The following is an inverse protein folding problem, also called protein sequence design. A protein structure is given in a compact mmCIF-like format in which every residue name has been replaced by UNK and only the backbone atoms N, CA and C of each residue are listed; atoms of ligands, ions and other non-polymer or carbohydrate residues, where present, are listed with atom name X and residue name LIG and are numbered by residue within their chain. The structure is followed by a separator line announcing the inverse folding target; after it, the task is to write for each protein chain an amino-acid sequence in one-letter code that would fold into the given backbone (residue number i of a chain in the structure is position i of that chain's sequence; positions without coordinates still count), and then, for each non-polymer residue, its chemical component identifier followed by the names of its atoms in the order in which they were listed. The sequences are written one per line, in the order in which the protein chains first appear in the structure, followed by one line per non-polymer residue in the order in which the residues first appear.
data_IF_560391845453
#
_entry.id   IF_560391845453
#
_cell.length_a   1.000
_cell.length_b   1.000
_cell.length_c   1.000
_cell.angle_alpha   90.00
_cell.angle_beta   90.00
_cell.angle_gamma   90.00
#
_symmetry.space_group_name_H-M   'P 1'
#
loop_
_entity.id
_entity.type
_entity.pdbx_description
1 polymer ?
#
# COMPACT_ATOMS: atom_id res chain seq x y z
N UNK A 1 -16.88 7.01 -7.28
CA UNK A 1 -16.48 5.38 -7.53
C UNK A 1 -16.42 4.71 -6.27
N UNK A 2 -16.99 3.81 -5.56
CA UNK A 2 -17.21 2.89 -4.62
C UNK A 2 -16.80 1.77 -5.13
N UNK A 3 -16.44 0.96 -3.88
CA UNK A 3 -15.95 -0.59 -3.80
C UNK A 3 -17.77 -1.31 -3.85
N UNK A 4 -17.97 -2.20 -4.26
CA UNK A 4 -18.80 -3.02 -4.33
C UNK A 4 -19.41 -3.15 -2.98
N UNK A 5 -21.10 -2.84 -2.15
CA UNK A 5 -21.02 -2.60 -0.91
C UNK A 5 -20.58 -4.38 0.37
N UNK A 6 -21.24 -5.20 -0.75
CA UNK A 6 -20.37 -6.99 -0.19
C UNK A 6 -19.24 -6.27 0.38
N UNK A 7 -17.97 -5.87 -0.37
CA UNK A 7 -16.90 -5.96 -0.05
C UNK A 7 -16.25 -4.91 0.82
N UNK A 8 -17.27 -3.56 1.05
CA UNK A 8 -16.95 -3.19 2.09
C UNK A 8 -16.62 -3.25 3.81
N UNK A 9 -16.84 -4.42 4.41
CA UNK A 9 -16.74 -4.86 5.43
C UNK A 9 -15.25 -5.18 5.97
N UNK A 10 -14.77 -5.46 4.93
CA UNK A 10 -13.17 -5.81 5.54
C UNK A 10 -12.34 -4.54 4.59
N UNK A 11 -12.49 -3.72 3.87
CA UNK A 11 -12.19 -2.60 3.08
C UNK A 11 -11.01 -1.69 4.34
N UNK A 12 -10.06 -1.41 3.63
CA UNK A 12 -8.82 -0.53 4.33
C UNK A 12 -8.49 0.25 3.48
N UNK A 13 -7.95 1.49 4.23
CA UNK A 13 -7.20 2.85 3.11
C UNK A 13 -5.93 2.41 2.76
N UNK A 14 -5.29 2.66 2.29
CA UNK A 14 -3.72 2.75 2.07
C UNK A 14 -3.32 4.00 1.07
N UNK A 15 -2.64 4.43 1.64
CA UNK A 15 -2.08 6.22 1.34
C UNK A 15 -0.42 6.46 1.48
N UNK A 16 0.35 6.61 0.78
CA UNK A 16 1.41 7.81 1.66
C UNK A 16 1.34 8.59 2.81
N UNK A 17 2.51 8.69 3.38
CA UNK A 17 2.31 9.74 4.78
C UNK A 17 1.79 11.23 4.47
N UNK A 18 2.56 11.87 3.50
CA UNK A 18 2.52 12.87 3.38
C UNK A 18 0.65 12.95 2.98
N UNK A 19 0.06 12.28 2.41
CA UNK A 19 -1.27 12.21 1.59
C UNK A 19 -1.97 11.91 2.83
N UNK A 20 -1.60 11.32 4.12
CA UNK A 20 -2.58 11.25 4.80
C UNK A 20 -2.37 12.70 5.65
N UNK A 21 -1.12 13.58 5.93
CA UNK A 21 -1.53 14.60 6.34
C UNK A 21 -1.90 15.80 5.74
N UNK A 22 -2.54 15.70 4.60
CA UNK A 22 -3.63 16.24 4.03
C UNK A 22 -4.71 15.72 4.06
N UNK A 23 -5.39 14.85 4.29
CA UNK A 23 -6.73 14.16 4.59
C UNK A 23 -6.97 14.60 5.90
N UNK A 24 -6.07 14.56 7.22
CA UNK A 24 -5.97 15.10 8.27
C UNK A 24 -6.60 16.41 8.58
N UNK A 25 -6.30 17.23 7.92
CA UNK A 25 -6.86 18.60 7.80
C UNK A 25 -8.07 18.77 7.10
N UNK A 26 -8.71 17.72 6.82
CA UNK A 26 -10.13 17.73 6.14
C UNK A 26 -11.04 17.72 6.89
N UNK A 27 -12.36 18.50 6.96
CA UNK A 27 -13.45 18.72 7.90
C UNK A 27 -14.75 18.56 7.39
N UNK A 28 -15.83 18.00 8.07
CA UNK A 28 -16.86 17.89 6.92
C UNK A 28 -17.26 19.29 7.35
N UNK A 29 -18.98 19.45 6.79
CA UNK A 29 -19.34 20.23 7.15
C UNK A 29 -19.98 21.03 8.42
N UNK A 30 -19.69 20.22 9.39
CA UNK A 30 -19.59 20.63 10.75
C UNK A 30 -18.68 21.09 11.35
N UNK A 31 -17.48 21.13 11.19
CA UNK A 31 -16.18 20.82 11.35
C UNK A 31 -14.95 20.28 12.20
N UNK A 32 -15.82 18.96 12.41
CA UNK A 32 -15.01 17.54 12.64
C UNK A 32 -13.68 17.11 11.57
N UNK A 33 -13.33 16.59 11.90
CA UNK A 33 -12.22 15.79 11.56
C UNK A 33 -12.54 15.27 10.60
N UNK A 34 -12.12 14.16 9.22
CA UNK A 34 -12.60 12.91 8.88
C UNK A 34 -11.96 11.55 9.06
N UNK A 35 -10.84 12.61 9.84
CA UNK A 35 -9.77 11.46 9.87
C UNK A 35 -10.10 11.67 11.57
N UNK A 36 -9.89 9.66 12.11
CA UNK A 36 -10.38 9.86 13.86
C UNK A 36 -9.00 9.22 14.01
N UNK A 37 -8.44 9.44 15.31
CA UNK A 37 -7.30 8.70 15.97
C UNK A 37 -8.08 7.74 16.80
N UNK A 38 -7.76 6.16 16.18
CA UNK A 38 -8.48 5.20 16.84
C UNK A 38 -6.91 4.75 18.40
N UNK A 39 -7.69 5.02 19.71
CA UNK A 39 -7.35 4.70 20.58
C UNK A 39 -7.31 3.56 21.29
N UNK A 40 -8.08 2.28 20.82
CA UNK A 40 -8.32 1.48 21.55
C UNK A 40 -7.17 -0.04 20.92
N UNK A 41 -7.00 0.41 19.45
CA UNK A 41 -6.31 -0.70 19.03
C UNK A 41 -4.59 -0.40 18.65
N UNK A 42 -4.38 0.79 19.50
CA UNK A 42 -2.80 1.51 19.43
C UNK A 42 -2.21 2.22 18.43
N UNK A 43 -2.24 3.68 18.39
CA UNK A 43 -1.75 3.89 17.03
C UNK A 43 -2.39 3.98 16.11
N UNK A 44 -3.70 3.09 15.61
CA UNK A 44 -3.91 3.37 14.12
C UNK A 44 -4.82 4.46 13.82
N UNK A 45 -5.04 4.61 12.68
CA UNK A 45 -5.76 6.09 11.93
C UNK A 45 -6.95 5.36 11.24
N UNK A 46 -8.40 5.88 11.67
CA UNK A 46 -9.66 5.07 10.83
C UNK A 46 -10.15 6.26 9.89
N UNK A 47 -10.42 6.07 8.98
CA UNK A 47 -11.35 7.40 7.95
C UNK A 47 -12.58 6.59 7.65
N UNK A 48 -13.36 7.19 8.19
CA UNK A 48 -14.66 6.81 7.95
C UNK A 48 -15.49 5.51 8.25
N UNK A 49 -14.59 4.95 9.55
CA UNK A 49 -15.07 3.64 9.80
C UNK A 49 -13.89 2.75 9.83
N UNK A 50 -12.96 2.52 8.90
CA UNK A 50 -12.20 1.97 8.20
C UNK A 50 -10.59 2.21 8.54
N UNK A 51 -9.77 1.15 8.41
CA UNK A 51 -8.55 1.51 9.22
C UNK A 51 -7.85 2.26 8.09
N UNK A 52 -6.67 2.93 7.91
CA UNK A 52 -6.07 3.84 7.28
C UNK A 52 -4.51 3.51 7.55
N UNK A 53 -3.86 2.03 6.24
CA UNK A 53 -2.68 1.59 6.16
C UNK A 53 -1.95 3.00 5.12
N UNK A 54 -0.37 2.77 6.30
CA UNK A 54 0.56 4.21 5.52
C UNK A 54 1.75 2.95 5.01
N UNK A 55 1.70 3.29 3.67
CA UNK A 55 3.03 2.75 2.91
C UNK A 55 3.89 4.03 2.31
N UNK A 56 4.82 4.35 2.50
CA UNK A 56 6.18 5.40 1.73
C UNK A 56 6.00 4.77 0.50
N UNK A 57 5.85 3.61 -0.02
CA UNK A 57 6.21 3.62 -1.72
C UNK A 57 4.84 3.77 -2.62
N UNK A 58 3.79 4.35 -1.79
CA UNK A 58 2.61 4.87 -2.58
C UNK A 58 3.39 6.46 -3.12
N UNK A 59 2.60 6.49 -3.84
CA UNK A 59 3.29 7.79 -4.82
C UNK A 59 2.52 9.16 -4.13
N UNK A 60 2.87 9.95 -3.81
CA UNK A 60 2.56 11.09 -3.17
C UNK A 60 0.62 11.89 -4.22
N UNK A 61 0.64 12.85 -3.09
CA UNK A 61 -0.46 13.08 -4.18
C UNK A 61 -0.14 14.47 -4.82
N UNK A 62 0.49 13.87 -6.07
CA UNK A 62 0.84 14.96 -7.11
C UNK A 62 0.28 14.54 -8.25
N UNK A 63 -0.24 15.52 -9.30
CA UNK A 63 -0.98 15.54 -10.33
C UNK A 63 -0.81 14.42 -10.98
N UNK A 64 -1.56 13.66 -11.66
CA UNK A 64 -1.79 12.46 -12.20
C UNK A 64 -1.35 11.17 -11.20
N UNK A 65 -1.33 11.16 -10.73
CA UNK A 65 -0.67 10.31 -9.52
C UNK A 65 -1.82 9.48 -8.81
N UNK A 66 -1.99 8.01 -8.46
CA UNK A 66 -2.45 7.27 -7.74
C UNK A 66 -2.18 7.21 -6.29
N UNK A 67 -2.82 8.02 -5.64
CA UNK A 67 -2.48 8.47 -3.94
C UNK A 67 -2.86 7.81 -2.79
N UNK A 68 -4.60 7.15 -3.14
CA UNK A 68 -5.24 6.28 -2.36
C UNK A 68 -5.29 5.16 -3.01
N UNK A 69 -5.32 4.43 -1.91
CA UNK A 69 -6.40 2.78 -2.83
C UNK A 69 -6.86 2.86 -1.54
N UNK A 70 -8.79 2.02 -2.00
CA UNK A 70 -9.76 1.46 -0.99
C UNK A 70 -9.80 0.36 -1.36
N UNK A 71 -10.21 -0.23 -0.93
CA UNK A 71 -10.42 -1.68 -1.03
C UNK A 71 -10.26 -2.85 0.07
N UNK A 72 -10.81 -4.20 -0.19
CA UNK A 72 -10.76 -5.56 0.20
C UNK A 72 -9.23 -6.10 -0.39
N UNK A 73 -8.38 -5.96 0.51
CA UNK A 73 -7.38 -6.41 0.01
C UNK A 73 -6.90 -8.22 -0.05
N UNK A 74 -7.80 -9.31 0.17
CA UNK A 74 -8.02 -10.30 -0.29
C UNK A 74 -8.14 -10.52 -1.67
N UNK A 75 -8.34 -9.48 -2.41
CA UNK A 75 -8.73 -9.62 -3.93
C UNK A 75 -7.33 -9.51 -4.31
N UNK A 76 -6.31 -8.95 -4.06
CA UNK A 76 -5.18 -9.01 -4.52
C UNK A 76 -3.59 -10.76 -3.56
N UNK A 77 -3.83 -11.37 -5.35
CA UNK A 77 -2.86 -12.80 -4.65
C UNK A 77 -1.49 -12.03 -5.22
N UNK A 78 -0.48 -12.60 -4.22
CA UNK A 78 0.83 -13.13 -4.29
C UNK A 78 1.51 -14.30 -4.56
N UNK A 79 1.94 -14.03 -5.55
CA UNK A 79 2.42 -15.43 -6.12
C UNK A 79 4.29 -15.61 -5.78
N UNK A 80 4.55 -16.48 -4.58
CA UNK A 80 6.20 -16.90 -4.82
C UNK A 80 6.43 -17.80 -5.47
N UNK A 81 7.03 -17.63 -6.58
CA UNK A 81 7.90 -18.81 -7.83
C UNK A 81 9.10 -19.38 -6.76
N UNK A 82 9.63 -18.94 -5.80
CA UNK A 82 10.59 -19.93 -5.68
C UNK A 82 10.57 -19.33 -3.89
N UNK A 83 11.58 -20.44 -2.99
CA UNK A 83 11.57 -20.22 -2.17
C UNK A 83 13.15 -19.24 -1.94
N UNK A 84 13.88 -18.45 -1.23
CA UNK A 84 14.88 -18.07 -1.50
C UNK A 84 16.24 -18.51 -1.44
N UNK A 85 16.82 -18.83 -3.04
CA UNK A 85 18.10 -19.76 -3.23
C UNK A 85 19.21 -19.05 -3.18
N UNK A 86 20.19 -18.75 -2.28
CA UNK A 86 21.54 -18.24 -2.03
C UNK A 86 22.18 -19.31 -3.19
N UNK A 87 23.04 -19.10 -3.90
CA UNK A 87 24.28 -18.95 -4.23
C UNK A 87 25.33 -18.46 -4.12
N UNK A 88 26.56 -19.74 -3.69
CA UNK A 88 28.17 -18.98 -3.66
C UNK A 88 28.98 -18.65 -4.48
N UNK A 89 29.55 -17.53 -4.94
CA UNK A 89 30.16 -17.08 -5.92
C UNK A 89 31.31 -17.46 -5.43
N UNK A 90 32.42 -18.33 -5.82
CA UNK A 90 33.68 -18.87 -5.75
C UNK A 90 34.76 -18.09 -6.48
N UNK A 91 34.63 -18.26 -7.71
CA UNK A 91 34.98 -18.38 -8.84
C UNK A 91 35.17 -16.60 -9.32
N UNK A 92 34.43 -15.78 -8.77
CA UNK A 92 34.47 -14.77 -9.42
C UNK A 92 35.29 -13.70 -8.22
N UNK A 93 35.47 -14.39 -7.11
CA UNK A 93 36.26 -13.52 -6.23
C UNK A 93 37.58 -14.10 -5.73
N UNK A 94 37.78 -15.36 -6.52
CA UNK A 94 39.20 -15.98 -6.18
C UNK A 94 40.35 -15.42 -5.99
N UNK A 95 40.69 -14.20 -6.69
CA UNK A 95 41.54 -13.26 -6.82
C UNK A 95 41.67 -12.52 -6.33
N UNK A 96 40.34 -12.08 -5.11
CA UNK A 96 40.30 -11.02 -3.87
C UNK A 96 40.20 -12.21 -2.58
N UNK A 97 40.41 -13.17 -2.71
CA UNK A 97 40.40 -14.24 -1.19
C UNK A 97 38.79 -14.02 -0.87
N UNK A 98 38.13 -13.59 -1.08
CA UNK A 98 36.30 -13.13 -1.02
C UNK A 98 35.43 -14.00 -1.58
N UNK A 99 34.38 -14.66 -1.04
CA UNK A 99 33.60 -15.07 -1.66
C UNK A 99 32.26 -14.83 -1.50
N UNK A 100 31.59 -14.61 -2.63
CA UNK A 100 30.33 -13.78 -2.87
C UNK A 100 29.47 -14.68 -2.66
N UNK A 101 27.72 -13.58 -2.22
CA UNK A 101 26.93 -14.66 -1.47
C UNK A 101 25.84 -14.34 -2.56
N UNK A 102 24.99 -14.63 -3.58
CA UNK A 102 23.74 -14.11 -4.02
C UNK A 102 22.73 -14.55 -3.79
N UNK A 103 21.71 -13.87 -3.75
CA UNK A 103 20.30 -14.07 -3.21
C UNK A 103 18.92 -14.07 -4.27
N UNK A 104 18.40 -14.87 -4.31
CA UNK A 104 17.45 -14.79 -5.34
C UNK A 104 15.92 -14.71 -4.89
N UNK A 105 15.11 -14.11 -5.46
CA UNK A 105 13.85 -14.34 -4.98
C UNK A 105 12.40 -14.16 -6.13
N UNK A 106 11.52 -14.36 -6.56
CA UNK A 106 10.78 -14.00 -7.31
C UNK A 106 9.46 -14.09 -6.82
N UNK A 107 8.70 -12.81 -6.65
CA UNK A 107 7.78 -12.65 -6.55
C UNK A 107 7.08 -11.59 -7.73
N UNK A 108 5.41 -12.11 -7.99
CA UNK A 108 4.71 -11.22 -8.66
C UNK A 108 3.51 -11.42 -7.40
N UNK A 109 2.32 -10.31 -7.85
CA UNK A 109 1.39 -9.90 -7.69
C UNK A 109 0.32 -9.41 -8.79
N UNK A 110 -0.91 -9.82 -8.26
CA UNK A 110 -1.82 -9.44 -9.22
C UNK A 110 -3.22 -9.24 -8.51
N UNK A 111 -4.13 -8.04 -9.32
CA UNK A 111 -5.63 -8.03 -8.74
C UNK A 111 -6.44 -8.73 -9.36
N UNK A 112 -6.78 -10.25 -8.69
CA UNK A 112 -7.64 -10.99 -9.45
C UNK A 112 -9.05 -10.47 -9.43
N UNK A 113 -9.76 -9.83 -8.14
CA UNK A 113 -10.85 -9.38 -8.13
C UNK A 113 -10.86 -7.28 -8.41
N UNK A 114 -11.02 -7.33 -9.97
CA UNK A 114 -10.73 -5.69 -9.72
C UNK A 114 -12.19 -4.69 -8.80
N UNK A 115 -13.17 -5.46 -8.95
CA UNK A 115 -14.19 -4.91 -7.74
C UNK A 115 -13.91 -4.89 -6.62
N UNK A 116 -13.52 -5.03 -5.79
CA UNK A 116 -12.54 -5.20 -4.23
C UNK A 116 -11.40 -4.15 -4.00
N UNK A 117 -11.08 -3.68 -5.42
CA UNK A 117 -10.08 -2.99 -5.08
C UNK A 117 -10.21 -1.27 -5.58
N UNK A 118 -10.52 -0.01 -5.33
CA UNK A 118 -10.57 1.06 -6.11
C UNK A 118 -9.53 1.93 -5.89
N UNK A 119 -9.01 2.49 -6.89
CA UNK A 119 -8.05 3.65 -6.85
C UNK A 119 -8.05 5.29 -6.95
N UNK A 120 -7.78 6.25 -6.00
CA UNK A 120 -8.24 7.39 -6.28
C UNK A 120 -6.97 8.18 -7.08
N UNK A 121 -6.94 8.81 -7.93
CA UNK A 121 -5.87 9.60 -9.24
C UNK A 121 -6.64 11.04 -8.76
N UNK A 122 -5.35 11.75 -8.59
CA UNK A 122 -5.15 12.86 -8.74
C UNK A 122 -5.65 13.58 -9.89
N UNK A 123 -6.25 14.57 -10.16
CA UNK A 123 -6.26 15.43 -11.50
C UNK A 123 -5.05 15.78 -11.86
N UNK A 124 -5.38 15.69 -12.97
CA UNK A 124 -4.10 16.49 -13.87
C UNK A 124 -4.67 17.96 -13.91
N UNK A 125 -3.45 18.70 -13.42
CA UNK A 125 -3.33 20.00 -13.43
C UNK A 125 -3.68 20.23 -14.76
N UNK A 126 -4.74 21.69 -14.94
CA UNK A 126 -4.84 22.08 -15.87
C UNK A 126 -3.39 23.17 -16.32
#
# INVERSE_FOLDING_TARGET
MSVVEQYQDNACWIMHKDTLKLVRKLKNAQGEFLLNKDLTTGFGWTLLGKRVYVDENMPKATSAAVAIAYGDMSGLYVKLAQQVELQMLMEKYATQHAVGVVGYVEADGKIVEPQKIRTLKMKTGA
#
